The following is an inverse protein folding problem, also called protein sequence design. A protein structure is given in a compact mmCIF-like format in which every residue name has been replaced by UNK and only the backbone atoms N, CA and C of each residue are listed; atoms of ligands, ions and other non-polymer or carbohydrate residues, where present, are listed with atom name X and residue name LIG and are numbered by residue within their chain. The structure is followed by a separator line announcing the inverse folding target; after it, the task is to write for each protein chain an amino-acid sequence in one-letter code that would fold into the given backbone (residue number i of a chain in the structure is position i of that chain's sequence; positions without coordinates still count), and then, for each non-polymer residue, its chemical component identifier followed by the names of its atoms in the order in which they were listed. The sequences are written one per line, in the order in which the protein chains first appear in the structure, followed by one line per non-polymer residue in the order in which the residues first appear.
data_IF_456686852292
#
_entry.id   IF_456686852292
#
_cell.length_a   1.000
_cell.length_b   1.000
_cell.length_c   1.000
_cell.angle_alpha   90.00
_cell.angle_beta   90.00
_cell.angle_gamma   90.00
#
_symmetry.space_group_name_H-M   'P 1'
#
loop_
_entity.id
_entity.type
_entity.pdbx_description
1 polymer ?
#
# COMPACT_ATOMS: atom_id res chain seq x y z
N UNK A 1 -2.68 85.28 -6.38
CA UNK A 1 -2.89 85.40 -5.27
C UNK A 1 -3.68 84.37 -4.49
N UNK A 2 -3.91 83.19 -3.38
CA UNK A 2 -4.97 82.32 -3.07
C UNK A 2 -4.40 80.95 -4.30
N UNK A 3 -3.25 80.42 -3.78
CA UNK A 3 -3.18 78.81 -3.85
C UNK A 3 -1.75 78.16 -2.86
N UNK A 4 -2.09 77.96 -1.59
CA UNK A 4 -1.06 77.83 -0.57
C UNK A 4 -1.98 77.08 0.73
N UNK A 5 -3.06 76.29 0.71
CA UNK A 5 -3.59 76.21 2.05
C UNK A 5 -4.72 74.76 2.15
N UNK A 6 -3.98 74.23 1.35
CA UNK A 6 -4.92 72.47 0.87
C UNK A 6 -4.08 71.00 0.99
N UNK A 7 -2.61 71.34 1.32
CA UNK A 7 -1.83 70.47 1.63
C UNK A 7 -1.42 70.04 3.26
N UNK A 8 -1.98 70.73 4.06
CA UNK A 8 -2.20 70.41 5.59
C UNK A 8 -2.59 69.59 6.70
N UNK A 9 -3.79 68.97 6.18
CA UNK A 9 -4.09 67.95 6.80
C UNK A 9 -4.43 66.50 6.73
N UNK A 10 -3.18 65.77 6.27
CA UNK A 10 -3.73 64.41 5.96
C UNK A 10 -2.62 63.78 7.20
N UNK A 11 -2.77 63.93 8.58
CA UNK A 11 -2.43 63.27 9.47
C UNK A 11 -2.34 62.04 9.47
N UNK A 12 -1.76 60.99 9.68
CA UNK A 12 -1.66 60.06 10.14
C UNK A 12 -2.75 59.18 10.55
N UNK A 13 -3.46 58.29 9.38
CA UNK A 13 -4.68 57.43 10.17
C UNK A 13 -3.42 55.86 10.16
N UNK A 14 -2.38 55.40 11.38
CA UNK A 14 -1.96 54.43 11.38
C UNK A 14 -3.19 53.75 11.71
N UNK A 15 -2.96 52.25 10.08
CA UNK A 15 -4.02 51.27 10.35
C UNK A 15 -3.05 50.40 11.44
N UNK A 16 -3.48 50.54 12.73
CA UNK A 16 -3.01 49.15 13.09
C UNK A 16 -3.65 47.87 12.58
N UNK A 17 -2.67 47.12 11.93
CA UNK A 17 -3.03 45.70 11.32
C UNK A 17 -2.82 44.90 12.60
N UNK A 18 -4.12 44.99 13.08
CA UNK A 18 -3.95 43.67 14.65
C UNK A 18 -3.90 42.17 13.05
N UNK A 19 -2.91 41.17 13.10
CA UNK A 19 -2.92 40.38 12.92
C UNK A 19 -3.74 39.65 13.87
N UNK A 20 -4.85 39.25 13.58
CA UNK A 20 -5.57 38.37 14.34
C UNK A 20 -4.94 36.82 13.28
N UNK A 21 -4.54 36.39 15.05
CA UNK A 21 -3.78 35.11 14.78
C UNK A 21 -5.02 34.28 14.32
N UNK A 22 -4.70 33.66 12.95
CA UNK A 22 -5.90 32.46 13.10
C UNK A 22 -5.28 31.56 13.99
N UNK A 23 -6.08 31.33 15.04
CA UNK A 23 -5.79 30.00 16.04
C UNK A 23 -6.52 29.02 15.21
N UNK A 24 -5.51 28.31 14.84
CA UNK A 24 -6.51 27.03 13.55
C UNK A 24 -6.31 26.09 14.59
N UNK A 25 -8.61 26.41 15.22
CA UNK A 25 -9.11 25.40 16.31
C UNK A 25 -7.99 24.07 15.67
N UNK A 26 -7.04 23.45 16.76
CA UNK A 26 -6.24 22.39 16.23
C UNK A 26 -7.88 21.37 16.93
N UNK A 27 -8.44 20.18 16.57
CA UNK A 27 -9.32 19.38 16.27
C UNK A 27 -8.53 18.22 16.96
N UNK A 28 -8.91 17.31 18.73
CA UNK A 28 -8.47 17.03 19.17
C UNK A 28 -7.95 15.41 18.58
N UNK A 29 -6.90 15.13 18.77
CA UNK A 29 -6.08 13.75 18.54
C UNK A 29 -6.13 12.97 19.40
N UNK A 30 -6.75 12.23 19.05
CA UNK A 30 -7.02 10.92 20.22
C UNK A 30 -5.77 10.12 20.84
N UNK A 31 -4.54 10.18 20.42
CA UNK A 31 -3.58 9.88 20.74
C UNK A 31 -2.21 10.96 21.18
N UNK A 32 -2.78 12.40 21.21
CA UNK A 32 -1.53 13.04 21.86
C UNK A 32 -0.66 13.05 23.38
N UNK A 33 -1.74 12.01 23.84
CA UNK A 33 -1.24 11.58 25.03
C UNK A 33 -1.10 10.39 25.06
N UNK A 34 -0.60 9.87 24.44
CA UNK A 34 -0.13 8.03 24.12
C UNK A 34 1.54 8.25 24.52
N UNK A 35 2.06 7.16 25.61
CA UNK A 35 3.53 7.64 25.95
C UNK A 35 4.49 7.48 24.70
N UNK A 36 4.15 6.74 23.65
CA UNK A 36 4.78 6.55 22.71
C UNK A 36 4.56 8.01 21.71
N UNK A 37 4.09 9.08 22.08
CA UNK A 37 3.27 9.64 20.85
C UNK A 37 4.44 10.78 20.82
N UNK A 38 5.36 11.47 21.99
CA UNK A 38 6.57 11.90 21.49
C UNK A 38 7.69 11.31 21.06
N UNK A 39 7.54 9.85 20.88
CA UNK A 39 8.77 9.01 20.07
C UNK A 39 8.56 8.89 18.54
N UNK A 40 7.12 8.52 18.59
CA UNK A 40 6.50 8.65 17.26
C UNK A 40 7.18 9.95 16.25
N UNK A 41 6.69 11.16 16.81
CA UNK A 41 6.74 12.26 16.60
C UNK A 41 8.09 12.63 16.26
N UNK A 42 8.78 12.59 16.96
CA UNK A 42 10.64 12.46 17.29
C UNK A 42 10.89 11.82 15.81
N UNK A 43 10.32 10.31 15.29
CA UNK A 43 11.15 9.56 14.74
C UNK A 43 10.59 10.23 12.90
N UNK A 44 9.00 10.44 13.29
CA UNK A 44 8.71 11.41 11.80
C UNK A 44 9.53 12.11 10.99
N UNK A 45 9.97 13.24 12.40
CA UNK A 45 10.75 14.18 11.95
C UNK A 45 12.11 14.02 11.53
N UNK A 46 12.77 13.14 12.10
CA UNK A 46 14.16 12.54 12.04
C UNK A 46 14.27 11.45 10.70
N UNK A 47 13.42 10.91 10.73
CA UNK A 47 13.50 10.18 8.85
C UNK A 47 12.78 9.77 7.92
N UNK A 48 11.84 11.24 7.99
CA UNK A 48 11.03 11.40 6.97
C UNK A 48 11.43 13.25 6.28
N UNK A 49 12.19 14.05 7.59
CA UNK A 49 12.56 15.12 7.34
C UNK A 49 11.16 16.31 7.66
N UNK A 50 10.50 16.06 8.10
CA UNK A 50 8.83 16.54 8.49
C UNK A 50 9.10 17.20 10.12
N UNK A 51 8.74 18.55 9.35
CA UNK A 51 8.76 19.62 11.04
C UNK A 51 7.80 18.74 11.96
N UNK A 52 7.90 19.65 13.22
CA UNK A 52 6.65 19.20 14.36
C UNK A 52 5.32 19.73 13.89
N UNK A 53 5.36 21.08 13.45
CA UNK A 53 4.07 21.48 12.94
C UNK A 53 3.45 20.86 12.02
N UNK A 54 4.00 20.01 11.01
CA UNK A 54 3.93 19.06 9.67
C UNK A 54 3.04 18.04 10.13
N UNK A 55 3.79 17.27 11.73
CA UNK A 55 2.84 16.19 12.40
C UNK A 55 1.95 16.70 12.86
N UNK A 56 2.12 17.34 13.72
CA UNK A 56 0.81 18.04 14.28
C UNK A 56 -0.29 18.70 13.48
N UNK A 57 -0.11 19.16 12.40
CA UNK A 57 -1.25 19.78 11.54
C UNK A 57 -2.07 18.41 11.28
N UNK A 58 -1.00 17.01 10.53
CA UNK A 58 -1.24 16.30 9.79
C UNK A 58 -1.82 14.73 11.12
N UNK A 59 -1.92 15.33 12.77
CA UNK A 59 -2.25 14.29 13.23
C UNK A 59 -3.39 14.72 14.01
N UNK A 60 -4.13 16.44 13.54
CA UNK A 60 -5.11 16.77 14.01
C UNK A 60 -6.43 16.36 13.62
N UNK A 61 -7.53 15.85 14.50
CA UNK A 61 -8.66 15.30 14.43
C UNK A 61 -8.59 13.91 14.12
N UNK A 62 -7.28 13.24 14.89
CA UNK A 62 -6.78 11.50 14.50
C UNK A 62 -7.78 11.07 15.06
N UNK A 63 -8.20 9.99 14.60
CA UNK A 63 -9.67 9.62 15.36
C UNK A 63 -8.48 7.82 16.00
N UNK A 64 -9.14 7.31 17.12
CA UNK A 64 -8.88 5.80 17.42
C UNK A 64 -10.26 5.35 17.00
N UNK A 65 -10.12 4.17 16.01
CA UNK A 65 -10.79 2.72 15.71
C UNK A 65 -10.96 1.86 16.42
N UNK A 66 -11.40 1.31 17.64
CA UNK A 66 -11.05 0.46 18.64
C UNK A 66 -11.45 -1.09 17.61
N UNK A 67 -12.18 -1.41 16.57
CA UNK A 67 -13.08 -2.21 15.89
C UNK A 67 -11.45 -2.41 15.30
N UNK A 68 -10.85 -1.94 14.43
CA UNK A 68 -9.70 -2.04 13.90
C UNK A 68 -8.99 -3.42 14.05
N UNK A 69 -8.39 -3.00 15.68
CA UNK A 69 -7.39 -4.32 16.68
C UNK A 69 -8.57 -5.63 16.46
N UNK A 70 -9.65 -5.66 16.93
CA UNK A 70 -10.78 -6.95 16.53
C UNK A 70 -10.34 -7.42 15.29
N UNK A 71 -10.65 -6.67 14.23
CA UNK A 71 -10.21 -7.32 12.74
C UNK A 71 -9.36 -7.74 12.27
N UNK A 72 -7.84 -6.80 13.00
CA UNK A 72 -6.90 -7.37 12.84
C UNK A 72 -6.13 -8.98 13.91
N UNK A 73 -7.13 -8.90 14.93
CA UNK A 73 -6.72 -10.15 15.59
C UNK A 73 -7.71 -11.58 14.90
N UNK A 74 -8.60 -11.61 14.11
CA UNK A 74 -9.63 -12.17 13.25
C UNK A 74 -9.10 -12.25 11.89
N UNK A 75 -8.10 -12.47 11.23
CA UNK A 75 -7.33 -12.72 9.86
C UNK A 75 -8.34 -13.76 8.83
N UNK A 76 -8.86 -13.06 8.07
CA UNK A 76 -9.81 -13.58 6.71
C UNK A 76 -9.10 -15.13 6.23
N UNK A 77 -7.82 -15.02 6.12
CA UNK A 77 -6.31 -15.89 5.27
C UNK A 77 -6.79 -17.31 6.33
N UNK A 78 -6.88 -16.71 7.31
CA UNK A 78 -6.85 -18.69 7.97
C UNK A 78 -7.52 -19.53 7.23
N UNK A 79 -8.30 -19.76 6.43
CA UNK A 79 -9.31 -20.19 5.40
C UNK A 79 -8.85 -21.61 4.81
N UNK A 80 -9.65 -22.97 4.85
CA UNK A 80 -8.98 -23.50 4.00
C UNK A 80 -9.40 -23.01 2.45
N UNK A 81 -7.88 -23.12 1.46
CA UNK A 81 -7.89 -23.11 0.14
C UNK A 81 -9.20 -23.29 -0.45
N UNK A 82 -10.18 -23.75 -0.70
CA UNK A 82 -11.53 -24.07 -1.33
C UNK A 82 -12.89 -23.33 -0.50
N UNK A 83 -12.26 -22.80 0.45
CA UNK A 83 -13.25 -22.04 1.08
C UNK A 83 -12.76 -19.97 0.68
N UNK A 84 -11.25 -20.19 0.55
CA UNK A 84 -11.09 -18.86 0.49
C UNK A 84 -10.95 -18.44 -0.43
N UNK A 85 -10.52 -19.12 -1.83
CA UNK A 85 -10.39 -18.88 -3.21
C UNK A 85 -11.92 -18.76 -4.04
N UNK A 86 -13.04 -18.68 -2.94
CA UNK A 86 -14.51 -18.42 -4.10
C UNK A 86 -15.05 -16.49 -3.38
N UNK A 87 -14.19 -16.14 -3.01
CA UNK A 87 -14.07 -15.02 -2.34
C UNK A 87 -13.49 -13.70 -3.64
N UNK A 88 -12.81 -14.40 -4.72
CA UNK A 88 -12.14 -13.84 -5.51
C UNK A 88 -12.27 -14.35 -6.76
N UNK A 89 -13.40 -15.78 -7.06
CA UNK A 89 -13.63 -16.17 -8.31
C UNK A 89 -14.95 -16.29 -8.82
N UNK A 90 -15.57 -15.22 -8.39
CA UNK A 90 -17.10 -15.17 -8.50
C UNK A 90 -17.33 -14.36 -9.47
N UNK A 91 -18.34 -14.69 -10.50
CA UNK A 91 -18.47 -14.89 -12.06
C UNK A 91 -18.16 -12.60 -12.36
N UNK A 92 -19.27 -12.25 -11.62
CA UNK A 92 -18.98 -10.92 -11.20
C UNK A 92 -17.53 -10.37 -11.21
N UNK A 93 -16.83 -10.74 -10.03
CA UNK A 93 -15.41 -10.31 -10.20
C UNK A 93 -14.59 -10.43 -11.54
N UNK A 94 -14.58 -11.62 -12.24
CA UNK A 94 -14.16 -12.45 -13.45
C UNK A 94 -14.34 -11.29 -14.44
N UNK A 95 -15.70 -10.78 -14.46
CA UNK A 95 -16.53 -10.23 -15.62
C UNK A 95 -15.91 -8.45 -15.60
N UNK A 96 -15.89 -8.36 -14.66
CA UNK A 96 -15.24 -7.04 -14.39
C UNK A 96 -13.32 -6.92 -14.37
N UNK A 97 -13.25 -7.72 -14.76
CA UNK A 97 -11.91 -8.10 -14.48
C UNK A 97 -11.38 -7.78 -16.46
N UNK A 98 -12.51 -8.94 -17.23
CA UNK A 98 -12.20 -8.94 -18.69
C UNK A 98 -12.51 -7.66 -18.87
N UNK A 99 -13.73 -6.46 -18.40
CA UNK A 99 -13.72 -5.55 -18.89
C UNK A 99 -12.16 -4.38 -18.76
N UNK A 100 -12.46 -4.46 -17.30
CA UNK A 100 -10.92 -3.66 -16.80
C UNK A 100 -9.99 -3.78 -18.02
N UNK A 101 -9.25 -5.58 -18.34
CA UNK A 101 -8.62 -5.69 -19.58
C UNK A 101 -8.63 -5.02 -20.69
N UNK A 102 -9.76 -4.88 -21.35
CA UNK A 102 -10.21 -4.40 -22.70
C UNK A 102 -10.01 -2.86 -22.87
N UNK A 103 -10.32 -2.21 -21.33
CA UNK A 103 -10.24 -0.90 -20.81
C UNK A 103 -8.88 -0.52 -20.65
N UNK A 104 -7.81 -1.25 -20.60
CA UNK A 104 -6.59 -0.70 -20.04
C UNK A 104 -5.39 -1.80 -20.76
N UNK A 105 -6.02 -1.86 -22.00
CA UNK A 105 -5.38 -3.05 -22.74
C UNK A 105 -3.73 -2.68 -23.61
N UNK A 106 -4.04 -1.57 -24.06
CA UNK A 106 -2.49 -0.58 -24.24
C UNK A 106 -1.29 -0.52 -23.01
N UNK A 107 -2.26 0.21 -21.86
CA UNK A 107 -1.58 0.22 -20.45
C UNK A 107 -0.80 -0.77 -19.71
N UNK A 108 -1.21 -2.18 -19.81
CA UNK A 108 -1.25 -3.68 -20.04
C UNK A 108 -0.09 -3.92 -20.65
N UNK A 109 -0.06 -3.69 -21.83
CA UNK A 109 0.49 -4.21 -23.24
C UNK A 109 2.33 -3.49 -22.65
N UNK A 110 2.04 -2.24 -22.34
CA UNK A 110 3.45 -1.32 -22.50
C UNK A 110 3.77 -2.10 -20.97
N UNK A 111 2.90 -2.37 -19.90
CA UNK A 111 3.75 -2.55 -18.72
C UNK A 111 4.41 -4.14 -18.33
N UNK A 112 4.09 -4.90 -19.70
CA UNK A 112 4.21 -6.31 -19.37
C UNK A 112 5.64 -5.79 -20.62
N UNK A 113 5.59 -5.23 -21.50
CA UNK A 113 6.75 -4.67 -22.38
C UNK A 113 7.76 -4.06 -21.81
N UNK A 114 7.45 -3.60 -20.67
CA UNK A 114 8.36 -3.23 -19.92
C UNK A 114 9.21 -3.28 -18.93
N UNK A 115 8.27 -4.52 -18.07
CA UNK A 115 8.84 -4.73 -16.49
C UNK A 115 9.33 -5.89 -17.07
N UNK A 116 8.47 -6.73 -18.03
CA UNK A 116 8.74 -7.91 -18.28
C UNK A 116 7.52 -9.15 -17.14
N UNK A 117 6.71 -8.38 -16.13
CA UNK A 117 5.83 -8.78 -15.87
C UNK A 117 4.48 -9.22 -16.73
N UNK A 118 3.84 -10.60 -17.21
CA UNK A 118 2.61 -10.94 -17.58
C UNK A 118 1.82 -10.19 -16.98
N UNK A 119 0.32 -9.48 -18.07
CA UNK A 119 -0.81 -8.95 -17.31
C UNK A 119 -1.70 -9.60 -16.81
N UNK A 120 -1.35 -11.36 -17.38
CA UNK A 120 -2.55 -12.29 -15.74
C UNK A 120 -1.98 -11.97 -14.85
N UNK A 121 -0.82 -11.59 -14.43
CA UNK A 121 -0.37 -11.10 -12.91
C UNK A 121 -0.68 -9.86 -12.81
N UNK A 122 -0.74 -8.96 -13.43
CA UNK A 122 -0.85 -7.21 -13.09
C UNK A 122 -2.28 -7.60 -12.49
N UNK A 123 -3.49 -8.02 -13.05
CA UNK A 123 -5.02 -8.74 -13.30
C UNK A 123 -5.08 -9.34 -12.32
N UNK A 124 -4.48 -10.47 -12.10
CA UNK A 124 -4.80 -10.95 -10.67
C UNK A 124 -4.57 -10.54 -9.14
N UNK A 125 -3.55 -9.57 -9.35
CA UNK A 125 -2.95 -8.48 -8.17
C UNK A 125 -4.01 -7.90 -8.04
N UNK A 126 -4.49 -6.73 -9.28
CA UNK A 126 -5.34 -6.10 -8.83
C UNK A 126 -6.95 -6.53 -8.57
N UNK A 127 -7.41 -8.49 -8.82
CA UNK A 127 -8.48 -9.16 -9.00
C UNK A 127 -8.71 -8.78 -7.26
N UNK A 128 -7.69 -9.76 -6.67
CA UNK A 128 -7.71 -9.81 -5.36
C UNK A 128 -7.24 -9.42 -4.73
N UNK A 129 -6.93 -7.60 -4.72
CA UNK A 129 -6.76 -6.86 -3.79
C UNK A 129 -7.93 -5.94 -3.62
N UNK A 130 -8.56 -5.66 -4.67
CA UNK A 130 -9.73 -4.56 -4.64
C UNK A 130 -10.69 -4.99 -5.51
N UNK A 131 -11.30 -6.20 -6.30
CA UNK A 131 -11.65 -6.42 -7.62
C UNK A 131 -11.65 -5.51 -8.54
N UNK A 132 -10.66 -4.89 -8.95
CA UNK A 132 -10.49 -4.24 -9.74
C UNK A 132 -10.82 -2.69 -9.52
N UNK A 133 -10.42 -2.29 -8.72
CA UNK A 133 -10.79 -1.03 -7.91
C UNK A 133 -12.31 -0.57 -7.17
N UNK A 134 -12.96 -1.90 -7.13
CA UNK A 134 -14.47 -1.91 -6.58
C UNK A 134 -14.58 -1.58 -5.30
N UNK A 135 -13.45 -2.21 -4.45
CA UNK A 135 -13.24 -2.08 -3.17
C UNK A 135 -12.21 -1.86 -2.46
N UNK A 136 -11.43 -0.48 -2.74
CA UNK A 136 -9.87 0.43 -1.93
C UNK A 136 -10.49 0.57 -0.30
N UNK A 137 -11.00 -0.42 0.13
CA UNK A 137 -10.61 0.38 1.70
C UNK A 137 -12.10 1.54 1.91
N UNK A 138 -12.65 1.39 2.93
CA UNK A 138 -13.33 2.96 3.88
C UNK A 138 -12.58 3.27 5.14
N UNK A 139 -11.86 3.24 5.32
CA UNK A 139 -11.22 3.84 6.66
C UNK A 139 -10.36 5.12 6.48
N UNK A 140 -10.63 5.98 6.88
CA UNK A 140 -9.53 6.99 7.08
C UNK A 140 -8.40 6.36 7.26
N UNK A 141 -7.06 6.41 6.47
CA UNK A 141 -5.75 5.75 6.10
C UNK A 141 -5.12 6.09 7.22
N UNK A 142 -5.08 7.55 7.88
CA UNK A 142 -4.44 7.85 8.96
C UNK A 142 -5.04 7.40 10.61
N UNK A 143 -6.27 7.31 10.80
CA UNK A 143 -7.11 7.17 11.99
C UNK A 143 -6.54 5.20 12.06
N UNK A 144 -6.50 5.03 10.73
CA UNK A 144 -6.73 3.12 10.95
C UNK A 144 -4.84 2.91 11.43
N UNK A 145 -4.02 3.63 10.90
CA UNK A 145 -2.17 3.30 10.84
C UNK A 145 -2.33 4.26 12.56
N UNK A 146 -2.65 4.99 12.73
CA UNK A 146 -2.43 5.57 14.01
C UNK A 146 -3.19 4.47 15.28
N UNK A 147 -4.52 4.09 14.97
CA UNK A 147 -5.25 3.06 15.91
C UNK A 147 -4.39 1.91 16.42
N UNK A 148 -3.51 1.48 15.04
CA UNK A 148 -2.94 0.04 15.05
C UNK A 148 -1.16 0.57 15.57
N UNK A 149 -0.85 1.76 15.16
CA UNK A 149 0.71 2.33 15.54
C UNK A 149 0.52 2.40 16.95
N UNK A 150 -0.54 2.84 17.78
CA UNK A 150 -0.79 3.20 19.11
C UNK A 150 -1.56 2.33 20.19
N UNK A 151 -1.97 1.24 19.76
CA UNK A 151 -3.25 0.35 20.21
C UNK A 151 -2.46 -1.24 19.66
N UNK A 152 -2.10 -1.50 18.74
CA UNK A 152 -1.94 -2.95 18.56
C UNK A 152 -0.05 -3.46 18.26
N UNK A 153 0.45 -3.42 19.48
CA UNK A 153 1.34 -3.88 20.48
C UNK A 153 2.48 -4.93 19.61
N UNK A 154 1.71 -6.32 19.32
CA UNK A 154 2.61 -6.85 18.13
C UNK A 154 3.61 -6.27 16.98
N UNK A 155 3.15 -5.07 16.79
CA UNK A 155 3.45 -4.14 15.16
C UNK A 155 3.35 -3.00 15.51
N UNK A 156 3.18 -2.60 16.41
CA UNK A 156 2.95 -0.78 16.76
C UNK A 156 4.11 -0.11 16.37
N UNK A 157 5.53 -0.49 15.81
CA UNK A 157 6.32 0.50 15.34
C UNK A 157 6.63 0.34 14.17
N UNK A 158 5.84 -0.96 13.22
CA UNK A 158 5.65 -0.99 12.08
C UNK A 158 4.43 0.11 11.44
N UNK A 159 3.26 0.02 12.26
CA UNK A 159 2.26 0.92 11.79
C UNK A 159 2.86 2.61 12.02
N UNK A 160 3.66 2.90 13.42
CA UNK A 160 4.06 3.93 13.63
C UNK A 160 4.82 4.72 11.88
N UNK A 161 5.75 3.78 11.89
CA UNK A 161 6.18 3.87 10.61
C UNK A 161 5.52 4.55 9.41
N UNK A 162 4.83 3.65 8.61
CA UNK A 162 3.62 3.82 7.89
C UNK A 162 2.67 4.89 7.72
N UNK A 163 2.64 5.37 9.27
CA UNK A 163 1.77 6.72 9.33
C UNK A 163 2.73 7.64 9.08
N UNK A 164 3.93 7.39 9.51
CA UNK A 164 5.16 8.79 9.68
C UNK A 164 5.18 8.38 7.64
N UNK A 165 4.75 7.83 6.78
CA UNK A 165 5.39 7.74 5.80
C UNK A 165 4.05 8.14 5.28
N UNK A 166 3.40 8.00 5.32
CA UNK A 166 1.81 8.58 4.91
C UNK A 166 1.33 10.23 4.91
N UNK A 167 2.33 10.25 6.14
CA UNK A 167 2.35 12.40 6.53
C UNK A 167 3.18 12.57 5.79
N UNK A 168 4.32 12.03 5.38
CA UNK A 168 5.25 12.82 4.90
C UNK A 168 4.96 12.30 3.00
N UNK A 169 4.26 11.15 2.73
CA UNK A 169 3.81 11.43 1.08
C UNK A 169 2.84 12.39 0.72
N UNK A 170 2.00 12.31 1.92
CA UNK A 170 0.74 13.66 1.46
C UNK A 170 1.45 14.86 1.51
N UNK A 171 2.22 15.37 2.34
CA UNK A 171 2.47 16.66 2.32
C UNK A 171 3.73 16.68 0.89
N UNK A 172 4.43 15.76 0.43
CA UNK A 172 5.40 15.99 -0.71
C UNK A 172 4.11 15.94 -1.84
N UNK A 173 2.90 15.64 -2.28
CA UNK A 173 2.40 15.02 -3.26
C UNK A 173 0.87 16.27 -3.05
N UNK A 174 0.51 17.00 -2.29
CA UNK A 174 -0.28 18.07 -1.95
C UNK A 174 -1.24 17.37 -1.55
N UNK A 175 -1.57 16.33 -1.11
CA UNK A 175 -2.60 15.54 -0.37
C UNK A 175 -2.59 16.05 0.84
N UNK A 176 -4.36 15.91 1.48
CA UNK A 176 -4.72 16.35 2.84
C UNK A 176 -4.36 15.10 3.50
N UNK A 177 -3.60 14.65 4.53
CA UNK A 177 -3.39 13.28 5.24
C UNK A 177 -4.69 12.58 5.02
N UNK A 178 -5.42 13.64 6.18
CA UNK A 178 -7.39 13.29 6.59
C UNK A 178 -8.06 12.59 5.03
N UNK A 179 -7.80 12.93 3.86
CA UNK A 179 -8.88 12.38 2.65
C UNK A 179 -8.25 11.27 2.41
N UNK A 180 -6.78 10.61 2.66
CA UNK A 180 -6.80 9.13 2.06
C UNK A 180 -7.37 8.44 2.94
N UNK A 181 -8.16 7.95 1.90
CA UNK A 181 -8.88 6.02 2.60
C UNK A 181 -8.27 4.83 1.80
N UNK A 182 -8.32 3.87 2.77
CA UNK A 182 -7.60 2.67 2.47
C UNK A 182 -8.21 1.83 3.47
N UNK A 183 -7.68 0.49 3.27
CA UNK A 183 -8.28 -0.76 3.76
C UNK A 183 -8.01 -0.35 5.94
N UNK A 184 -8.78 -1.13 6.62
CA UNK A 184 -8.00 -1.22 8.02
C UNK A 184 -6.99 -1.52 8.48
N UNK A 185 -6.02 -2.19 7.42
CA UNK A 185 -4.88 -1.84 7.81
C UNK A 185 -3.65 -0.70 6.84
N UNK A 186 -4.43 0.01 6.74
CA UNK A 186 -3.85 0.94 6.26
C UNK A 186 -2.97 1.15 4.77
N UNK A 187 -3.34 0.12 3.93
CA UNK A 187 -3.20 -0.38 2.59
C UNK A 187 -3.64 0.76 1.39
N UNK A 188 -3.33 1.41 0.84
CA UNK A 188 -4.11 2.60 -0.05
C UNK A 188 -3.91 2.16 -1.69
N UNK A 189 -4.84 2.34 -1.83
CA UNK A 189 -5.47 2.37 -3.54
C UNK A 189 -5.77 1.16 -4.44
N UNK A 190 -5.70 1.05 -5.56
CA UNK A 190 -5.86 -0.18 -6.36
C UNK A 190 -4.95 -1.53 -6.14
N UNK A 191 -3.29 -1.05 -5.65
CA UNK A 191 -2.69 -2.35 -5.69
C UNK A 191 -2.50 -2.25 -3.99
N UNK A 192 -3.31 -1.94 -2.88
CA UNK A 192 -3.15 -1.53 -1.65
C UNK A 192 -1.37 -1.75 -1.14
N UNK A 193 -0.82 -0.95 -1.71
CA UNK A 193 0.16 -0.68 -1.18
C UNK A 193 0.72 0.17 0.16
N UNK A 194 0.77 0.06 1.13
CA UNK A 194 0.87 0.39 2.24
C UNK A 194 2.28 1.60 1.78
N UNK A 195 1.96 2.88 2.90
CA UNK A 195 2.61 4.36 2.49
C UNK A 195 3.97 4.45 2.34
N UNK A 196 4.82 3.58 2.23
CA UNK A 196 5.98 3.80 2.57
C UNK A 196 6.80 2.98 1.44
N UNK A 197 5.52 1.91 0.67
CA UNK A 197 5.96 1.37 -0.68
C UNK A 197 5.20 2.37 -1.57
N UNK A 198 4.92 3.76 -1.43
CA UNK A 198 4.41 4.33 -2.71
C UNK A 198 5.76 5.05 -3.11
N UNK A 199 6.21 6.29 -2.74
CA UNK A 199 7.34 6.77 -2.89
C UNK A 199 8.35 5.97 -3.48
N UNK A 200 8.65 4.29 -3.05
CA UNK A 200 9.36 3.58 -3.46
C UNK A 200 9.30 3.15 -4.85
N UNK A 201 7.83 2.28 -5.04
CA UNK A 201 7.63 1.37 -5.87
C UNK A 201 6.64 2.35 -6.80
N UNK A 202 5.44 2.86 -6.41
CA UNK A 202 4.77 3.67 -6.91
C UNK A 202 5.24 4.20 -8.63
N UNK A 203 5.09 4.47 -9.82
CA UNK A 203 4.91 5.07 -10.89
C UNK A 203 4.07 6.22 -11.15
N UNK A 204 4.31 7.21 -11.85
CA UNK A 204 3.26 7.89 -12.59
C UNK A 204 3.36 7.11 -14.30
N UNK A 205 2.53 6.83 -13.95
CA UNK A 205 2.71 5.84 -15.64
C UNK A 205 1.51 6.67 -16.25
N UNK A 206 0.68 7.53 -16.39
CA UNK A 206 0.15 8.17 -17.22
C UNK A 206 0.69 9.82 -17.38
N UNK A 207 2.08 10.28 -16.94
CA UNK A 207 2.89 11.09 -16.70
C UNK A 207 2.34 12.19 -16.59
N UNK A 208 1.57 12.73 -15.63
CA UNK A 208 0.58 13.12 -15.19
C UNK A 208 1.47 14.29 -14.35
N UNK A 209 2.69 13.94 -14.24
CA UNK A 209 3.26 14.87 -12.86
C UNK A 209 3.31 13.99 -11.41
N UNK A 210 2.47 13.27 -10.68
CA UNK A 210 1.55 12.68 -9.80
C UNK A 210 1.72 11.53 -9.46
N UNK A 211 1.76 10.66 -8.49
CA UNK A 211 1.48 8.72 -8.11
C UNK A 211 0.25 9.25 -7.90
N UNK A 212 -1.28 8.80 -8.31
CA UNK A 212 -2.43 8.48 -7.94
C UNK A 212 -2.83 7.35 -7.93
N UNK A 213 -2.34 6.49 -6.97
CA UNK A 213 -2.61 5.26 -6.91
C UNK A 213 -4.54 4.53 -6.15
N UNK A 214 -4.58 6.01 -6.27
CA UNK A 214 -6.38 6.28 -5.26
C UNK A 214 -7.45 6.00 -6.39
N UNK A 215 -6.99 6.98 -7.74
CA UNK A 215 -8.02 6.98 -8.78
C UNK A 215 -7.41 6.70 -9.97
N UNK A 216 -6.14 6.52 -10.45
CA UNK A 216 -5.19 5.81 -11.71
C UNK A 216 -4.96 4.64 -11.76
N UNK A 217 -5.61 4.25 -12.27
CA UNK A 217 -5.93 2.59 -12.62
C UNK A 217 -4.00 2.31 -13.70
N UNK A 218 -4.53 3.63 -14.20
CA UNK A 218 -2.65 3.56 -15.21
C UNK A 218 -1.76 3.79 -13.76
N UNK A 219 -0.89 4.67 -13.15
CA UNK A 219 -0.50 4.43 -12.44
C UNK A 219 -0.56 3.10 -11.17
N UNK A 220 -1.67 2.56 -11.28
CA UNK A 220 -1.58 1.21 -10.19
C UNK A 220 -1.32 0.06 -11.12
N UNK A 221 -0.83 -0.29 -12.39
CA UNK A 221 -1.04 -0.79 -13.59
C UNK A 221 0.61 -0.67 -13.82
N UNK A 222 0.95 0.49 -13.60
CA UNK A 222 3.08 0.70 -14.00
C UNK A 222 3.33 0.51 -12.74
N UNK A 223 2.66 0.65 -11.43
CA UNK A 223 3.65 0.43 -10.19
C UNK A 223 3.37 -0.90 -9.53
N UNK A 224 1.64 -1.86 -9.79
CA UNK A 224 2.44 -3.24 -9.90
C UNK A 224 3.68 -3.83 -10.14
N UNK A 225 3.66 -3.78 -11.76
CA UNK A 225 4.52 -4.36 -12.82
C UNK A 225 6.41 -3.86 -12.01
N UNK A 226 6.27 -2.55 -11.49
CA UNK A 226 7.57 -2.22 -11.13
C UNK A 226 7.86 -2.37 -9.70
N UNK A 227 6.80 -2.70 -9.06
CA UNK A 227 7.07 -3.57 -7.54
C UNK A 227 7.69 -4.94 -7.67
N UNK A 228 7.09 -5.74 -8.72
CA UNK A 228 7.56 -6.87 -8.91
C UNK A 228 8.50 -6.87 -9.38
N UNK A 229 9.31 -6.14 -10.62
CA UNK A 229 10.31 -6.09 -11.09
C UNK A 229 11.48 -6.10 -9.91
N UNK A 230 11.38 -4.82 -9.01
CA UNK A 230 11.93 -4.33 -8.60
C UNK A 230 12.00 -5.52 -6.99
N UNK A 231 11.21 -6.70 -6.65
CA UNK A 231 11.31 -7.52 -5.95
C UNK A 231 11.88 -9.14 -7.01
N UNK A 232 12.66 -8.63 -7.84
CA UNK A 232 13.15 -9.83 -8.60
C UNK A 232 12.19 -11.05 -9.46
N UNK A 233 11.20 -10.10 -10.02
CA UNK A 233 10.98 -10.68 -10.70
C UNK A 233 11.63 -11.03 -12.45
N UNK A 234 11.76 -12.20 -12.72
CA UNK A 234 12.01 -12.57 -13.88
C UNK A 234 11.15 -12.99 -14.64
N UNK A 235 11.46 -12.18 -16.03
CA UNK A 235 10.75 -12.31 -17.68
C UNK A 235 11.05 -13.75 -18.22
N UNK A 236 9.69 -14.41 -17.97
CA UNK A 236 9.62 -16.04 -18.89
C UNK A 236 9.37 -17.21 -18.03
N UNK A 237 9.73 -16.83 -16.64
CA UNK A 237 10.25 -17.63 -15.78
C UNK A 237 9.32 -18.16 -15.05
N UNK A 238 8.37 -19.58 -15.16
CA UNK A 238 7.30 -19.82 -14.67
C UNK A 238 7.27 -19.62 -13.14
N UNK A 239 5.89 -19.28 -12.53
CA UNK A 239 5.70 -18.87 -11.33
C UNK A 239 5.30 -20.07 -10.30
N UNK A 240 4.41 -20.84 -11.12
CA UNK A 240 4.00 -22.28 -9.93
C UNK A 240 3.71 -22.63 -11.01
N UNK A 241 3.87 -24.45 -10.73
CA UNK A 241 3.04 -25.44 -11.40
C UNK A 241 2.77 -26.58 -10.20
N UNK A 242 1.48 -27.44 -11.20
CA UNK A 242 1.52 -28.36 -10.10
C UNK A 242 3.01 -29.13 -10.22
N UNK A 243 3.07 -30.05 -8.94
CA UNK A 243 3.75 -31.14 -9.04
C UNK A 243 3.06 -32.36 -8.12
N UNK A 244 4.13 -33.11 -8.52
CA UNK A 244 4.10 -34.65 -8.12
C UNK A 244 4.73 -34.63 -7.06
N UNK A 245 4.25 -35.32 -5.23
CA UNK A 245 5.32 -35.51 -4.70
C UNK A 245 5.21 -37.38 -4.54
N UNK A 246 6.05 -38.40 -4.29
CA UNK A 246 6.16 -39.94 -4.20
C UNK A 246 6.79 -39.81 -2.93
N UNK A 247 7.23 -39.07 -2.23
CA UNK A 247 8.17 -39.66 -0.77
C UNK A 247 6.83 -39.98 0.15
N UNK A 248 7.34 -40.23 1.28
CA UNK A 248 6.40 -40.91 2.57
C UNK A 248 6.35 -39.89 3.77
N UNK A 249 6.79 -38.91 3.52
CA UNK A 249 6.63 -37.53 4.68
C UNK A 249 6.61 -36.38 3.95
N UNK A 250 4.97 -35.46 3.60
CA UNK A 250 5.09 -34.40 2.95
C UNK A 250 4.96 -33.32 3.83
N UNK A 251 5.10 -33.33 5.18
CA UNK A 251 5.82 -32.20 5.01
C UNK A 251 6.78 -31.89 6.00
N UNK A 252 7.79 -32.90 5.51
CA UNK A 252 8.97 -32.42 5.32
C UNK A 252 9.89 -31.33 4.08
N UNK A 253 8.78 -31.68 2.84
CA UNK A 253 8.76 -30.89 1.86
C UNK A 253 7.96 -29.83 1.71
N UNK A 254 6.85 -29.73 2.36
CA UNK A 254 5.88 -28.44 2.74
C UNK A 254 6.56 -27.15 3.19
N UNK A 255 6.91 -26.21 2.49
CA UNK A 255 7.41 -24.64 3.18
C UNK A 255 6.48 -24.43 4.23
N UNK A 256 7.23 -24.61 5.31
CA UNK A 256 6.57 -23.90 6.43
C UNK A 256 6.91 -21.72 6.34
N UNK A 257 7.60 -21.58 6.02
CA UNK A 257 7.88 -20.15 5.96
C UNK A 257 8.00 -20.02 4.15
N UNK A 258 7.73 -19.15 3.16
CA UNK A 258 8.24 -18.54 1.93
C UNK A 258 9.31 -18.18 1.71
N UNK A 259 9.86 -17.43 2.93
CA UNK A 259 11.10 -16.75 2.59
C UNK A 259 12.49 -17.45 2.50
N UNK A 260 12.45 -18.70 2.70
CA UNK A 260 13.39 -19.84 2.91
C UNK A 260 12.87 -20.84 2.23
N UNK A 261 13.21 -20.86 0.48
CA UNK A 261 13.35 -21.31 -0.35
C UNK A 261 14.45 -22.62 -0.40
N UNK A 262 13.85 -23.58 -1.04
CA UNK A 262 15.20 -24.64 -1.05
C UNK A 262 15.06 -24.84 -2.56
N UNK A 263 17.06 -25.16 -2.70
CA UNK A 263 16.99 -25.82 -4.40
C UNK A 263 16.25 -26.97 -4.68
N UNK A 264 15.71 -26.85 -5.99
CA UNK A 264 15.11 -27.95 -6.62
C UNK A 264 15.48 -29.28 -6.45
N UNK A 265 17.15 -29.22 -6.63
CA UNK A 265 17.43 -30.77 -6.62
C UNK A 265 17.50 -30.97 -5.66
N UNK A 266 17.05 -30.65 -4.05
CA UNK A 266 17.08 -31.05 -2.69
C UNK A 266 15.43 -31.26 -2.92
N UNK A 267 14.80 -30.89 -3.35
CA UNK A 267 13.52 -31.27 -3.43
C UNK A 267 12.99 -32.25 -4.30
N UNK A 268 14.01 -32.43 -5.60
CA UNK A 268 13.72 -33.42 -6.20
C UNK A 268 14.06 -34.81 -5.72
N UNK A 269 15.45 -35.39 -5.00
CA UNK A 269 15.88 -36.05 -4.19
C UNK A 269 14.73 -36.94 -3.08
N UNK A 270 13.78 -35.76 -2.31
CA UNK A 270 12.82 -36.14 -2.18
C UNK A 270 11.62 -36.50 -2.34
N UNK A 271 11.32 -36.77 -3.73
CA UNK A 271 10.29 -36.99 -4.52
C UNK A 271 9.31 -36.13 -4.81
N UNK A 272 9.91 -34.91 -4.87
CA UNK A 272 9.06 -33.50 -5.65
C UNK A 272 9.32 -33.99 -7.09
N UNK A 273 8.74 -33.69 -8.12
CA UNK A 273 8.43 -33.44 -9.66
C UNK A 273 7.82 -32.53 -10.53
N UNK A 274 7.85 -31.92 -11.61
CA UNK A 274 6.62 -31.48 -12.00
C UNK A 274 5.87 -32.27 -12.32
N UNK A 275 4.50 -31.72 -12.42
CA UNK A 275 3.32 -32.91 -13.43
C UNK A 275 3.53 -33.18 -14.71
N UNK A 276 3.33 -31.28 -15.08
CA UNK A 276 3.89 -31.66 -16.79
C UNK A 276 5.38 -31.87 -16.75
N UNK A 277 6.22 -32.63 -17.32
CA UNK A 277 7.36 -32.44 -18.06
C UNK A 277 8.10 -31.93 -19.02
N UNK A 278 6.96 -31.52 -19.50
CA UNK A 278 7.47 -30.13 -20.65
C UNK A 278 8.33 -28.98 -19.39
N UNK A 279 7.87 -28.82 -18.46
CA UNK A 279 8.08 -27.40 -17.58
C UNK A 279 9.18 -28.26 -17.14
N UNK A 280 10.73 -27.46 -17.19
CA UNK A 280 12.25 -27.71 -17.02
C UNK A 280 12.11 -26.51 -15.68
N UNK A 281 13.40 -27.13 -14.92
CA UNK A 281 13.77 -26.36 -13.56
C UNK A 281 14.70 -27.01 -13.75
N UNK A 282 15.94 -26.02 -13.17
CA UNK A 282 17.50 -26.14 -12.75
C UNK A 282 17.62 -26.57 -10.97
N UNK A 283 18.79 -27.75 -11.04
CA UNK A 283 18.08 -28.00 -9.76
C UNK A 283 18.72 -27.43 -8.48
N UNK A 284 19.64 -25.95 -9.46
CA UNK A 284 19.92 -24.86 -8.61
C UNK A 284 19.10 -23.73 -8.03
N UNK A 285 17.92 -23.63 -9.04
CA UNK A 285 15.96 -23.15 -8.94
C UNK A 285 15.99 -23.08 -7.57
N UNK A 286 15.60 -22.08 -6.86
CA UNK A 286 15.11 -21.55 -5.52
C UNK A 286 13.48 -21.90 -5.39
N UNK A 287 12.93 -22.84 -5.00
CA UNK A 287 11.23 -22.78 -4.78
C UNK A 287 10.59 -23.20 -3.62
N UNK A 288 9.81 -22.99 -3.50
CA UNK A 288 8.71 -23.49 -2.16
C UNK A 288 7.84 -24.28 -2.57
N UNK A 289 7.58 -24.94 -2.15
CA UNK A 289 6.41 -26.36 -2.13
C UNK A 289 5.45 -25.99 -1.52
N UNK A 290 4.32 -25.52 -1.84
CA UNK A 290 2.99 -25.37 -1.03
C UNK A 290 1.82 -26.40 -1.12
N UNK A 291 0.85 -26.79 -0.33
CA UNK A 291 -0.11 -27.64 -0.35
C UNK A 291 -1.63 -26.69 -0.48
N UNK A 292 -2.00 -26.71 -1.31
CA UNK A 292 -3.39 -26.27 -1.90
C UNK A 292 -4.46 -27.62 -0.59
N UNK A 293 -4.77 -27.37 0.39
CA UNK A 293 -6.33 -28.21 0.49
C UNK A 293 -7.10 -27.59 0.36
N UNK A 294 -7.99 -28.82 -0.64
CA UNK A 294 -9.22 -28.68 -1.57
C UNK A 294 -10.57 -29.50 -0.96
#
# INVERSE_FOLDING_TARGET
MLKSDFYKKFKQLSIALTAFGLSSLSLANDFQYHPSYAAFKQNAMQSYGLSAQQVDSAMSGTRNLPNIINIMNRPGESKPWYSYKTNFLAESTIQRGVRFKQQYAETLNRAEQQFGVPQAIILGILGVETGFGSNKGSFVTRDALATLGFGYERRAQYFQDELAALIAWSYRDGVATSSVVGSYAGAVGYPQFMPSNIPKFGVDYDGNGHIDLRNSAVDAIGSIANYLAQHGWQRNQPIAFPARYTGSNPDAVIAKDLTQPMPYGVLKTQGISPMNPIVKIDDLDLVNVIQLKE
#
